data_IF_728537696388
#
_entry.id   IF_728537696388
#
_cell.length_a   1.000
_cell.length_b   1.000
_cell.length_c   1.000
_cell.angle_alpha   90.00
_cell.angle_beta   90.00
_cell.angle_gamma   90.00
#
_symmetry.space_group_name_H-M   'P 1'
#
loop_
_entity.id
_entity.type
_entity.pdbx_description
1 polymer ?
#
# COMPACT_ATOMS: atom_id res chain seq x y z
N UNK A 1 33.66 -63.82 -34.06
CA UNK A 1 35.32 -64.74 -34.18
C UNK A 1 36.05 -64.65 -33.02
N UNK A 2 37.03 -65.67 -32.35
CA UNK A 2 38.44 -65.35 -32.29
C UNK A 2 38.35 -64.12 -31.04
N UNK A 3 39.11 -64.32 -29.64
CA UNK A 3 39.48 -65.56 -29.30
C UNK A 3 40.37 -65.25 -27.90
N UNK A 4 40.69 -66.05 -26.71
CA UNK A 4 42.14 -66.19 -26.13
C UNK A 4 42.86 -64.78 -25.83
N UNK A 5 43.89 -64.83 -24.43
CA UNK A 5 44.11 -66.08 -23.84
C UNK A 5 44.49 -65.77 -22.32
N UNK A 6 44.52 -67.00 -21.67
CA UNK A 6 45.81 -67.82 -20.67
C UNK A 6 47.05 -66.69 -20.03
N UNK A 7 47.25 -67.11 -19.46
CA UNK A 7 47.64 -68.46 -18.72
C UNK A 7 47.93 -68.36 -16.97
N UNK A 8 47.27 -69.12 -16.08
CA UNK A 8 47.88 -70.66 -15.49
C UNK A 8 48.93 -70.78 -15.17
N UNK A 9 49.39 -71.82 -14.44
CA UNK A 9 49.45 -73.05 -14.72
C UNK A 9 49.94 -74.06 -13.73
N UNK A 10 48.61 -74.93 -13.33
CA UNK A 10 49.90 -76.55 -12.96
C UNK A 10 50.34 -76.55 -11.43
N UNK A 11 50.46 -78.30 -10.99
CA UNK A 11 49.90 -79.11 -11.37
C UNK A 11 49.63 -80.25 -10.03
N UNK A 12 49.10 -81.40 -9.86
CA UNK A 12 49.30 -82.53 -10.72
C UNK A 12 48.96 -83.98 -10.12
N UNK A 13 47.59 -84.65 -11.26
CA UNK A 13 48.22 -86.06 -11.38
C UNK A 13 47.56 -86.80 -9.82
N UNK A 14 46.94 -88.17 -9.58
CA UNK A 14 46.88 -89.51 -10.67
C UNK A 14 46.26 -90.22 -9.70
N UNK A 15 45.45 -91.14 -9.91
CA UNK A 15 44.79 -92.01 -11.41
C UNK A 15 43.26 -92.93 -11.00
N UNK A 16 42.45 -93.25 -11.86
CA UNK A 16 42.15 -94.39 -13.04
C UNK A 16 42.44 -95.77 -12.18
N UNK A 17 41.39 -96.85 -13.04
CA UNK A 17 40.13 -96.99 -13.86
C UNK A 17 40.14 -98.36 -13.55
N UNK A 18 38.54 -98.92 -14.59
CA UNK A 18 38.13 -99.63 -15.28
C UNK A 18 38.22 -101.20 -14.31
N UNK A 19 36.78 -102.25 -14.51
CA UNK A 19 35.74 -102.20 -16.00
C UNK A 19 35.12 -103.77 -15.63
N UNK A 20 33.61 -104.15 -15.74
CA UNK A 20 32.82 -104.18 -16.71
C UNK A 20 32.41 -105.34 -17.28
N UNK A 21 31.37 -105.98 -17.45
CA UNK A 21 30.36 -106.95 -18.07
C UNK A 21 30.13 -108.36 -16.97
N UNK A 22 29.19 -108.77 -17.46
CA UNK A 22 27.65 -109.78 -17.18
C UNK A 22 28.00 -111.46 -17.27
N UNK A 23 27.38 -112.29 -16.96
CA UNK A 23 26.38 -112.48 -17.51
C UNK A 23 25.50 -114.28 -17.26
N UNK A 24 24.26 -114.35 -16.81
CA UNK A 24 23.89 -115.79 -16.27
C UNK A 24 24.06 -116.63 -15.38
N UNK A 25 22.41 -117.65 -15.18
CA UNK A 25 22.72 -118.41 -13.71
C UNK A 25 22.17 -119.98 -14.85
N UNK A 26 21.54 -120.85 -14.27
CA UNK A 26 20.92 -121.47 -13.09
C UNK A 26 21.22 -122.74 -12.45
N UNK A 27 21.36 -123.71 -11.23
CA UNK A 27 19.84 -124.71 -10.96
C UNK A 27 20.31 -125.45 -9.74
N UNK A 28 19.17 -125.79 -9.18
CA UNK A 28 18.60 -126.84 -7.96
C UNK A 28 19.41 -127.79 -6.69
N UNK A 29 18.86 -127.67 -5.59
CA UNK A 29 18.54 -128.80 -5.04
C UNK A 29 17.53 -128.90 -4.76
N UNK A 30 16.63 -130.35 -4.14
CA UNK A 30 15.60 -130.87 -3.24
C UNK A 30 16.42 -131.49 -1.60
N UNK A 31 14.97 -131.27 -0.71
CA UNK A 31 14.41 -132.58 0.05
C UNK A 31 13.87 -132.08 1.27
N UNK A 32 12.47 -133.02 1.07
CA UNK A 32 11.84 -133.43 2.72
C UNK A 32 10.86 -132.64 3.41
N UNK A 33 9.71 -133.36 3.83
CA UNK A 33 9.26 -132.81 4.62
C UNK A 33 8.93 -132.98 6.09
N UNK A 34 8.07 -132.19 6.93
CA UNK A 34 7.54 -132.71 8.20
C UNK A 34 6.09 -131.98 8.65
N UNK A 35 5.11 -132.77 8.75
CA UNK A 35 3.80 -131.63 9.21
C UNK A 35 4.03 -131.76 10.87
N UNK A 36 3.31 -130.29 11.16
CA UNK A 36 3.13 -129.70 12.52
C UNK A 36 1.74 -128.76 11.63
N UNK A 37 0.48 -128.85 12.75
CA UNK A 37 -1.09 -128.11 12.30
C UNK A 37 -1.07 -127.26 11.72
N UNK A 38 -1.78 -127.11 10.85
CA UNK A 38 -2.00 -125.75 9.92
C UNK A 38 -2.70 -124.60 10.75
N UNK A 39 -3.59 -125.19 11.27
CA UNK A 39 -4.69 -123.77 12.41
C UNK A 39 -3.76 -123.06 13.14
N UNK A 40 -2.88 -123.52 14.15
CA UNK A 40 -1.72 -122.13 14.44
C UNK A 40 -1.11 -121.15 13.57
N UNK A 41 -0.80 -122.03 12.55
CA UNK A 41 0.00 -120.96 11.30
C UNK A 41 -1.05 -120.24 10.44
N UNK A 42 -2.55 -120.94 9.92
CA UNK A 42 -3.30 -119.79 9.69
C UNK A 42 -3.39 -118.66 10.98
N UNK A 43 -3.87 -118.77 12.02
CA UNK A 43 -3.85 -117.86 12.91
C UNK A 43 -2.84 -116.77 12.91
N UNK A 44 -1.52 -117.56 13.02
CA UNK A 44 -0.45 -116.58 13.25
C UNK A 44 -0.62 -115.73 11.84
N UNK A 45 -0.44 -116.31 10.32
CA UNK A 45 -0.40 -115.60 9.36
C UNK A 45 -1.73 -114.37 9.05
N UNK A 46 -2.50 -114.56 9.72
CA UNK A 46 -4.09 -113.31 9.61
C UNK A 46 -3.31 -112.26 10.87
N UNK A 47 -3.03 -113.03 12.36
CA UNK A 47 -2.57 -111.77 13.01
C UNK A 47 -1.35 -111.20 12.37
N UNK A 48 -0.49 -111.81 11.36
CA UNK A 48 0.66 -110.83 10.67
C UNK A 48 0.06 -110.01 9.61
N UNK A 49 -0.71 -110.75 9.00
CA UNK A 49 -1.65 -109.29 8.20
C UNK A 49 -2.39 -108.44 8.34
N UNK A 50 -2.77 -108.46 9.82
CA UNK A 50 -3.12 -107.19 10.23
C UNK A 50 -2.62 -106.54 11.13
N UNK A 51 -1.16 -106.91 11.62
CA UNK A 51 0.14 -106.61 12.00
C UNK A 51 0.42 -105.59 10.59
N UNK A 52 0.61 -106.11 9.31
CA UNK A 52 1.06 -105.47 8.01
C UNK A 52 0.15 -104.22 7.90
N UNK A 53 -0.95 -104.58 7.74
CA UNK A 53 -2.19 -103.22 7.64
C UNK A 53 -1.68 -102.05 8.71
N UNK A 54 -1.61 -102.09 9.56
CA UNK A 54 -1.45 -101.41 11.18
C UNK A 54 0.17 -100.64 10.75
N UNK A 55 0.67 -101.18 10.12
CA UNK A 55 2.49 -100.83 9.93
C UNK A 55 2.35 -99.95 8.58
N UNK A 56 1.61 -100.28 7.54
CA UNK A 56 1.05 -99.25 6.20
C UNK A 56 0.50 -98.23 6.65
N UNK A 57 -0.61 -98.24 7.69
CA UNK A 57 -1.28 -97.21 7.68
C UNK A 57 -0.42 -96.11 9.03
N UNK A 58 0.50 -96.69 10.17
CA UNK A 58 1.18 -95.88 10.47
C UNK A 58 2.66 -95.27 9.45
N UNK A 59 2.94 -96.03 8.64
CA UNK A 59 4.22 -95.36 7.24
C UNK A 59 3.29 -94.58 6.28
N UNK A 60 1.68 -94.30 6.22
CA UNK A 60 1.12 -93.32 5.34
C UNK A 60 0.76 -92.19 6.66
N UNK A 61 0.78 -92.50 7.86
CA UNK A 61 0.93 -91.22 8.71
C UNK A 61 1.89 -90.44 9.04
N UNK A 62 3.28 -91.27 8.95
CA UNK A 62 4.79 -90.67 9.23
C UNK A 62 5.25 -89.93 7.72
N UNK A 63 4.58 -90.34 6.34
CA UNK A 63 4.69 -89.64 5.44
C UNK A 63 4.06 -87.79 5.73
N UNK A 64 2.58 -88.26 5.95
CA UNK A 64 1.83 -87.01 6.53
C UNK A 64 2.49 -86.20 7.19
N UNK A 65 3.31 -86.67 8.54
CA UNK A 65 3.77 -85.79 9.26
C UNK A 65 5.14 -84.91 8.96
N UNK A 66 5.68 -85.84 7.92
CA UNK A 66 7.30 -85.04 6.88
C UNK A 66 6.70 -84.03 6.19
N UNK A 67 5.56 -84.23 5.19
CA UNK A 67 4.67 -83.18 4.49
C UNK A 67 4.24 -81.78 5.31
N UNK A 68 3.77 -82.29 6.61
CA UNK A 68 3.14 -81.59 7.43
C UNK A 68 4.78 -80.53 8.12
N UNK A 69 5.48 -81.24 8.74
CA UNK A 69 6.89 -80.32 8.79
C UNK A 69 7.29 -79.62 7.81
N UNK A 70 7.52 -79.93 6.54
CA UNK A 70 8.21 -79.31 5.39
C UNK A 70 7.54 -77.97 5.53
N UNK A 71 5.89 -77.82 5.38
CA UNK A 71 4.67 -76.85 5.64
C UNK A 71 5.05 -75.79 6.45
N UNK A 72 5.68 -76.63 7.72
CA UNK A 72 6.08 -75.66 8.70
C UNK A 72 7.47 -75.01 8.73
N UNK A 73 7.99 -75.51 8.14
CA UNK A 73 9.81 -75.16 7.97
C UNK A 73 9.88 -73.84 6.79
N UNK A 74 8.29 -74.00 5.61
CA UNK A 74 8.02 -72.87 4.80
C UNK A 74 7.58 -71.62 5.31
N UNK A 75 6.30 -71.88 6.34
CA UNK A 75 6.04 -70.85 6.82
C UNK A 75 6.67 -69.99 7.93
N UNK A 76 7.68 -71.03 8.86
CA UNK A 76 8.44 -70.06 9.62
C UNK A 76 9.77 -69.57 8.98
N UNK A 77 9.94 -70.07 7.40
CA UNK A 77 11.10 -69.00 6.71
C UNK A 77 9.87 -67.78 6.28
N UNK A 78 8.61 -67.64 5.67
CA UNK A 78 7.86 -66.41 5.14
C UNK A 78 7.66 -65.69 6.60
N UNK A 79 7.23 -66.43 8.06
CA UNK A 79 7.57 -64.92 9.23
C UNK A 79 8.76 -64.43 9.21
N UNK A 80 9.96 -64.96 9.07
CA UNK A 80 11.12 -64.53 9.15
C UNK A 80 11.61 -63.17 8.13
N UNK A 81 10.92 -63.35 7.08
CA UNK A 81 10.53 -62.65 5.65
C UNK A 81 9.70 -61.67 5.96
N UNK A 82 8.77 -61.42 6.79
CA UNK A 82 7.79 -60.32 7.33
C UNK A 82 8.37 -59.48 8.33
N UNK A 83 9.25 -60.33 9.19
CA UNK A 83 9.59 -59.63 10.71
C UNK A 83 10.73 -58.80 10.29
N UNK A 84 11.46 -59.15 9.13
CA UNK A 84 12.61 -58.10 8.97
C UNK A 84 11.65 -56.75 8.04
N UNK A 85 10.67 -57.41 7.45
CA UNK A 85 9.67 -56.05 7.13
C UNK A 85 8.98 -55.29 7.44
N UNK A 86 8.54 -55.74 8.52
CA UNK A 86 8.04 -55.09 10.20
C UNK A 86 9.47 -54.09 10.64
N UNK A 87 10.38 -54.26 10.89
CA UNK A 87 11.69 -54.14 11.25
C UNK A 87 12.06 -52.65 10.73
N UNK A 88 12.01 -52.96 9.23
CA UNK A 88 12.20 -51.99 8.10
C UNK A 88 10.95 -50.78 7.88
N UNK A 89 9.44 -51.17 8.30
CA UNK A 89 8.93 -50.19 8.40
C UNK A 89 8.74 -49.49 9.98
N UNK A 90 9.30 -49.96 10.75
CA UNK A 90 9.29 -49.02 11.74
C UNK A 90 10.72 -48.10 11.87
N UNK A 91 11.42 -48.50 10.89
CA UNK A 91 12.67 -47.61 10.77
C UNK A 91 12.11 -46.40 10.30
N UNK A 92 11.72 -46.51 8.81
CA UNK A 92 11.32 -45.31 8.19
C UNK A 92 10.10 -44.45 8.76
N UNK A 93 8.85 -45.15 9.68
CA UNK A 93 8.09 -44.73 10.44
C UNK A 93 8.58 -43.65 11.76
N UNK A 94 9.77 -44.04 11.85
CA UNK A 94 10.73 -42.90 12.97
C UNK A 94 11.56 -41.76 12.43
N UNK A 95 11.90 -42.17 10.80
CA UNK A 95 12.55 -41.00 10.01
C UNK A 95 11.08 -39.83 9.65
N UNK A 96 10.22 -40.47 9.05
CA UNK A 96 9.10 -39.39 8.92
C UNK A 96 8.50 -38.83 10.17
N UNK A 97 8.67 -39.17 11.37
CA UNK A 97 8.13 -38.94 12.56
C UNK A 97 8.99 -37.68 12.64
N UNK A 98 10.41 -38.07 12.73
CA UNK A 98 11.64 -36.39 12.94
C UNK A 98 11.45 -35.69 11.48
N UNK A 99 10.77 -35.75 10.24
CA UNK A 99 10.76 -35.17 9.86
C UNK A 99 9.57 -34.11 9.72
N UNK A 100 8.37 -34.57 10.39
CA UNK A 100 6.79 -34.05 10.93
C UNK A 100 7.65 -33.07 11.71
N UNK A 101 8.76 -33.70 12.65
CA UNK A 101 8.77 -32.22 13.97
C UNK A 101 9.63 -31.07 13.66
N UNK A 102 9.97 -31.64 12.54
CA UNK A 102 10.92 -30.36 11.88
C UNK A 102 9.92 -29.76 11.11
N UNK A 103 9.31 -30.09 10.27
CA UNK A 103 8.34 -29.26 9.13
C UNK A 103 7.31 -28.45 10.55
N UNK A 104 6.77 -28.94 12.04
CA UNK A 104 6.09 -28.32 13.00
C UNK A 104 6.50 -27.32 13.56
N UNK A 105 8.33 -27.28 13.63
CA UNK A 105 8.45 -26.20 13.96
C UNK A 105 8.80 -25.01 13.22
N UNK A 106 8.92 -25.74 11.88
CA UNK A 106 8.95 -24.58 11.07
C UNK A 106 8.22 -23.59 10.64
N UNK A 107 6.34 -24.45 11.03
CA UNK A 107 5.56 -23.87 10.86
C UNK A 107 4.55 -22.56 12.27
N UNK A 108 5.58 -23.58 13.54
CA UNK A 108 5.50 -22.67 14.65
C UNK A 108 6.70 -21.37 14.32
N UNK A 109 7.23 -21.37 13.97
CA UNK A 109 8.61 -20.29 13.29
C UNK A 109 7.55 -19.05 12.31
N UNK A 110 7.29 -19.57 11.39
CA UNK A 110 6.26 -18.80 10.19
C UNK A 110 5.05 -18.26 10.94
N UNK A 111 4.56 -19.25 12.01
CA UNK A 111 3.81 -18.49 12.40
C UNK A 111 3.45 -16.97 13.20
N UNK A 112 5.05 -17.24 14.39
CA UNK A 112 5.83 -16.25 14.73
C UNK A 112 5.92 -15.01 14.36
N UNK A 113 6.69 -15.71 13.07
CA UNK A 113 6.87 -14.25 12.15
C UNK A 113 5.76 -13.81 11.30
N UNK A 114 4.85 -14.06 11.10
CA UNK A 114 3.72 -14.18 10.52
C UNK A 114 2.92 -12.85 11.82
N UNK A 115 2.65 -13.18 12.90
CA UNK A 115 2.25 -12.59 14.13
C UNK A 115 3.01 -11.44 14.10
N UNK A 116 4.46 -11.25 14.25
CA UNK A 116 5.17 -10.06 13.93
C UNK A 116 4.71 -8.93 13.26
N UNK A 117 5.27 -9.55 11.65
CA UNK A 117 4.52 -9.00 10.95
C UNK A 117 3.21 -8.30 11.23
N UNK A 118 1.97 -9.26 11.67
CA UNK A 118 0.98 -8.49 11.50
C UNK A 118 1.00 -7.24 13.11
N UNK A 119 1.60 -7.58 13.91
CA UNK A 119 2.07 -6.40 14.87
C UNK A 119 2.73 -5.29 14.58
N UNK A 120 3.92 -5.60 13.51
CA UNK A 120 4.34 -4.02 12.82
C UNK A 120 3.85 -3.62 12.02
N UNK A 121 3.08 -3.70 11.12
CA UNK A 121 1.78 -3.27 10.60
C UNK A 121 0.86 -2.73 11.01
N UNK A 122 0.23 -3.26 12.48
CA UNK A 122 -0.37 -2.44 13.50
C UNK A 122 0.33 -1.40 14.43
N UNK A 123 1.92 -0.83 13.94
CA UNK A 123 2.71 -0.04 14.79
C UNK A 123 2.34 1.19 13.86
N UNK A 124 1.31 1.90 13.71
CA UNK A 124 1.17 3.12 13.14
C UNK A 124 1.94 2.94 11.53
N UNK A 125 0.47 2.84 10.50
CA UNK A 125 1.10 2.89 9.42
C UNK A 125 1.15 4.54 9.39
N UNK A 126 0.58 5.41 10.11
CA UNK A 126 0.24 6.80 9.99
C UNK A 126 2.24 7.27 10.41
N UNK A 127 2.61 6.82 11.36
CA UNK A 127 4.14 7.03 11.68
C UNK A 127 5.20 6.76 11.04
N UNK A 128 5.42 5.83 9.96
CA UNK A 128 6.00 5.81 9.41
C UNK A 128 6.25 7.11 7.99
N UNK A 129 5.23 8.02 7.90
CA UNK A 129 5.21 9.13 7.16
C UNK A 129 6.07 10.51 7.64
N UNK A 130 6.65 10.02 9.25
CA UNK A 130 7.03 11.13 9.99
C UNK A 130 8.25 11.51 8.99
N UNK A 131 8.36 12.44 8.35
CA UNK A 131 9.63 13.28 8.16
C UNK A 131 10.10 13.83 8.91
N UNK A 132 11.41 13.65 9.42
CA UNK A 132 12.07 14.26 10.77
C UNK A 132 12.91 15.76 10.16
N UNK A 133 11.99 16.34 10.54
CA UNK A 133 11.97 18.30 10.08
C UNK A 133 12.37 18.72 11.62
N UNK A 134 13.33 19.06 11.49
CA UNK A 134 14.40 19.68 12.60
C UNK A 134 14.39 20.99 12.20
N UNK A 135 14.57 21.95 13.19
CA UNK A 135 13.89 23.64 13.08
C UNK A 135 15.08 24.38 14.47
N UNK A 136 16.02 25.25 13.64
CA UNK A 136 16.74 25.95 14.87
C UNK A 136 16.30 27.70 14.70
N UNK A 137 16.13 27.42 16.33
CA UNK A 137 15.52 29.00 16.83
C UNK A 137 15.97 29.30 18.33
N UNK A 138 16.51 30.48 17.64
CA UNK A 138 17.56 30.99 18.95
C UNK A 138 19.18 30.57 19.40
N UNK A 139 19.01 29.79 18.32
CA UNK A 139 20.63 28.77 18.43
C UNK A 139 20.31 27.47 19.00
N UNK A 140 19.18 26.99 19.51
CA UNK A 140 18.96 25.91 19.68
C UNK A 140 18.02 24.79 19.19
N UNK A 141 18.26 23.59 18.55
CA UNK A 141 17.67 22.57 17.93
C UNK A 141 16.08 22.33 18.33
N UNK A 142 15.29 22.09 17.36
CA UNK A 142 14.02 21.89 18.39
C UNK A 142 13.84 20.84 16.69
N UNK A 143 13.58 19.36 17.19
CA UNK A 143 12.81 18.09 16.24
C UNK A 143 11.34 18.06 16.62
N UNK A 144 10.72 18.47 14.98
CA UNK A 144 9.42 18.56 15.16
C UNK A 144 9.31 16.58 15.70
N UNK A 145 8.25 16.40 16.61
CA UNK A 145 7.89 15.14 16.97
C UNK A 145 6.60 14.39 16.74
N UNK A 146 5.43 15.75 16.22
CA UNK A 146 3.84 14.77 16.00
C UNK A 146 3.69 16.12 14.23
N UNK A 147 2.91 15.72 13.79
CA UNK A 147 2.61 16.50 12.17
C UNK A 147 3.84 16.69 11.33
N UNK A 148 3.28 17.81 10.48
CA UNK A 148 4.72 17.99 9.49
C UNK A 148 4.94 19.95 9.95
N UNK A 149 6.16 19.83 9.32
CA UNK A 149 6.23 21.30 9.49
C UNK A 149 5.16 22.81 8.53
N UNK A 150 4.75 23.66 9.33
CA UNK A 150 4.25 24.51 8.67
C UNK A 150 4.95 25.49 7.62
N UNK A 151 4.73 25.17 5.86
CA UNK A 151 5.72 25.95 5.26
C UNK A 151 6.71 25.43 4.71
N UNK A 152 7.29 23.85 5.35
CA UNK A 152 8.18 22.86 4.28
C UNK A 152 6.66 23.01 3.45
N UNK A 153 8.12 22.38 2.18
CA UNK A 153 7.40 22.12 0.65
C UNK A 153 6.46 20.92 0.96
N UNK A 154 6.67 20.03 1.18
CA UNK A 154 6.30 18.81 1.00
C UNK A 154 5.03 18.54 2.38
N UNK A 155 5.06 19.14 3.45
CA UNK A 155 4.19 19.07 4.85
C UNK A 155 2.37 19.07 3.44
N UNK A 156 2.09 19.59 2.83
CA UNK A 156 0.77 19.66 1.98
C UNK A 156 0.36 18.71 1.83
N UNK A 157 1.21 18.24 0.41
CA UNK A 157 1.14 17.00 0.16
C UNK A 157 0.86 15.68 1.29
N UNK A 158 1.77 15.59 2.17
CA UNK A 158 1.84 14.31 3.00
C UNK A 158 0.01 14.54 3.90
N UNK A 159 0.09 15.80 4.75
CA UNK A 159 -1.42 16.34 5.12
C UNK A 159 -2.46 15.56 4.05
N UNK A 160 -2.51 15.85 2.86
CA UNK A 160 -3.52 15.53 1.97
C UNK A 160 -3.37 13.74 1.96
N UNK A 161 -2.19 13.17 1.82
CA UNK A 161 -2.05 11.85 1.87
C UNK A 161 -2.96 11.05 3.21
N UNK A 162 -2.55 11.74 4.09
CA UNK A 162 -2.79 11.03 5.45
C UNK A 162 -4.43 11.05 5.72
N UNK A 163 -5.06 12.25 5.28
CA UNK A 163 -6.32 12.44 5.32
C UNK A 163 -6.72 11.67 4.74
N UNK A 164 -6.67 11.37 3.47
CA UNK A 164 -7.10 10.60 2.43
C UNK A 164 -7.24 9.67 2.79
N UNK A 165 -6.18 8.59 3.77
CA UNK A 165 -6.25 7.55 4.13
C UNK A 165 -7.65 7.36 5.57
N UNK A 166 -7.30 8.61 6.13
CA UNK A 166 -8.38 8.53 7.39
C UNK A 166 -9.81 9.00 6.79
N UNK A 167 -9.82 9.60 5.43
CA UNK A 167 -11.58 10.05 5.13
C UNK A 167 -11.92 8.30 4.39
N UNK A 168 -11.05 8.00 3.58
CA UNK A 168 -11.37 6.68 3.26
C UNK A 168 -11.94 5.48 3.86
N UNK A 169 -10.84 5.16 5.30
CA UNK A 169 -11.62 4.45 6.16
C UNK A 169 -12.82 4.86 6.87
N UNK A 170 -13.11 5.84 6.97
CA UNK A 170 -14.74 6.44 7.94
C UNK A 170 -15.70 6.34 6.44
N UNK A 171 -15.50 6.78 5.24
CA UNK A 171 -16.18 6.58 4.24
C UNK A 171 -16.57 5.22 4.02
N UNK A 172 -15.99 4.05 4.22
CA UNK A 172 -15.77 2.49 3.72
C UNK A 172 -15.94 1.74 5.22
N UNK A 173 -16.12 2.50 5.99
CA UNK A 173 -16.36 1.70 7.41
C UNK A 173 -17.96 2.40 8.06
N UNK A 174 -18.35 3.79 7.34
CA UNK A 174 -19.78 4.27 7.88
C UNK A 174 -20.92 3.37 7.12
N UNK A 175 -21.88 3.19 7.97
CA UNK A 175 -23.02 2.26 6.94
C UNK A 175 -23.80 2.87 5.53
N UNK A 176 -23.56 4.28 6.15
CA UNK A 176 -24.77 5.18 5.32
C UNK A 176 -23.25 6.43 5.05
N UNK A 177 -22.75 6.03 3.97
CA UNK A 177 -21.99 6.79 3.34
C UNK A 177 -22.39 8.30 2.91
N UNK A 178 -21.82 9.61 3.37
CA UNK A 178 -22.50 10.60 2.85
C UNK A 178 -22.70 10.90 1.34
N UNK A 179 -23.79 11.06 0.56
CA UNK A 179 -24.27 11.57 -0.84
C UNK A 179 -23.17 12.57 -1.17
N UNK A 180 -22.74 13.39 -0.43
CA UNK A 180 -21.17 13.83 -1.01
C UNK A 180 -20.54 14.32 0.27
N UNK A 181 -19.16 14.04 0.05
CA UNK A 181 -17.96 14.92 0.85
C UNK A 181 -16.79 15.18 -0.05
N UNK A 182 -16.51 16.48 0.24
CA UNK A 182 -15.37 17.05 -0.43
C UNK A 182 -14.73 17.79 0.79
N UNK A 183 -13.65 17.99 0.77
CA UNK A 183 -12.34 19.00 1.54
C UNK A 183 -11.87 19.87 0.75
N UNK A 184 -11.25 20.57 1.06
CA UNK A 184 -10.40 21.65 0.70
C UNK A 184 -9.47 21.95 1.68
N UNK A 185 -8.15 21.33 1.64
CA UNK A 185 -7.07 21.52 2.92
C UNK A 185 -7.86 20.74 3.84
N UNK A 186 -7.90 21.88 4.71
CA UNK A 186 -8.66 21.44 6.02
C UNK A 186 -9.95 21.81 6.39
N UNK A 187 -10.70 22.27 5.73
CA UNK A 187 -11.96 22.63 5.17
C UNK A 187 -12.92 21.70 4.73
N UNK A 188 -13.90 20.77 5.52
CA UNK A 188 -14.42 19.81 4.54
C UNK A 188 -15.86 20.04 4.63
N UNK A 189 -16.73 19.67 3.52
CA UNK A 189 -18.04 19.88 3.84
C UNK A 189 -18.64 18.20 3.21
N UNK A 190 -20.01 17.93 3.67
CA UNK A 190 -20.50 16.92 3.98
C UNK A 190 -22.09 17.21 3.47
N UNK A 191 -22.57 16.28 2.97
CA UNK A 191 -24.21 16.18 2.55
C UNK A 191 -24.83 14.51 3.19
N UNK A 192 -25.33 14.53 4.12
CA UNK A 192 -26.13 13.52 4.66
C UNK A 192 -27.58 13.67 4.77
N UNK A 193 -28.34 12.06 4.34
CA UNK A 193 -29.76 11.79 4.63
C UNK A 193 -29.95 12.46 5.76
N UNK A 194 -31.21 12.71 5.99
CA UNK A 194 -32.09 13.05 7.21
C UNK A 194 -32.57 11.70 7.92
N UNK A 195 -32.24 10.79 7.29
CA UNK A 195 -32.76 9.28 8.19
C UNK A 195 -31.07 8.60 8.85
N UNK A 196 -30.11 9.51 8.40
CA UNK A 196 -28.62 8.92 9.28
C UNK A 196 -28.21 10.29 9.91
N UNK A 197 -27.58 9.69 11.45
CA UNK A 197 -27.20 10.51 12.00
C UNK A 197 -26.18 11.55 11.83
N UNK A 198 -26.11 12.54 11.79
CA UNK A 198 -24.62 13.39 11.36
C UNK A 198 -23.55 12.85 12.82
N UNK A 199 -24.16 12.91 13.54
CA UNK A 199 -23.24 12.29 15.11
C UNK A 199 -22.72 11.07 14.86
N UNK A 200 -23.40 10.23 14.47
CA UNK A 200 -22.52 8.91 14.17
C UNK A 200 -21.64 9.06 13.18
N UNK A 201 -21.83 9.92 12.02
CA UNK A 201 -20.58 9.67 11.13
C UNK A 201 -19.11 10.67 11.83
N UNK A 202 -19.51 11.63 12.48
CA UNK A 202 -18.74 12.55 12.65
C UNK A 202 -17.76 11.92 14.16
N UNK A 203 -18.67 10.88 14.73
CA UNK A 203 -17.97 10.11 15.73
C UNK A 203 -17.17 8.75 15.01
N UNK A 204 -17.78 8.28 13.95
CA UNK A 204 -17.06 7.11 12.85
C UNK A 204 -15.68 8.05 12.53
N UNK A 205 -15.71 9.09 11.48
CA UNK A 205 -14.53 9.97 11.67
C UNK A 205 -13.52 10.22 12.58
N UNK A 206 -14.24 10.76 13.58
CA UNK A 206 -12.84 10.88 15.25
C UNK A 206 -12.04 9.45 15.99
N UNK A 207 -13.30 8.50 15.18
CA UNK A 207 -12.69 7.17 15.64
C UNK A 207 -11.92 6.75 15.05
N UNK A 208 -11.33 6.74 13.50
CA UNK A 208 -10.35 6.34 12.84
C UNK A 208 -9.00 6.58 13.08
N UNK A 209 -8.58 7.32 13.92
CA UNK A 209 -7.36 8.18 14.09
C UNK A 209 -7.15 9.08 15.29
N UNK A 210 -6.40 8.80 16.51
CA UNK A 210 -6.21 9.16 17.35
C UNK A 210 -6.04 11.17 17.67
N UNK A 211 -4.77 11.25 17.05
CA UNK A 211 -3.99 12.28 16.89
C UNK A 211 -4.42 13.05 16.02
N UNK A 212 -5.64 12.68 15.10
CA UNK A 212 -6.29 13.88 14.64
C UNK A 212 -7.56 13.90 14.67
N UNK A 213 -8.48 15.12 14.89
CA UNK A 213 -9.62 15.20 15.86
C UNK A 213 -10.65 16.41 14.60
N UNK A 214 -11.92 16.07 13.92
CA UNK A 214 -12.57 16.49 13.36
C UNK A 214 -13.74 17.29 14.51
N UNK A 215 -13.99 18.58 14.51
CA UNK A 215 -14.70 19.50 14.65
C UNK A 215 -15.99 19.52 13.79
N UNK A 216 -17.19 19.90 13.81
CA UNK A 216 -18.25 20.30 13.31
C UNK A 216 -19.18 21.65 13.49
N UNK A 217 -19.76 21.87 12.63
CA UNK A 217 -20.71 23.16 12.75
C UNK A 217 -22.06 22.42 11.65
N UNK A 218 -22.73 22.58 12.39
CA UNK A 218 -24.05 21.83 11.65
C UNK A 218 -24.98 23.13 10.46
N UNK A 219 -26.00 23.08 9.65
CA UNK A 219 -26.52 23.88 9.32
C UNK A 219 -27.78 24.61 10.16
N UNK A 220 -28.04 25.47 9.42
CA UNK A 220 -28.96 26.41 10.49
C UNK A 220 -29.68 26.74 9.35
N UNK A 221 -30.78 27.68 9.83
CA UNK A 221 -31.85 28.82 9.55
C UNK A 221 -31.05 29.68 8.45
N UNK A 222 -30.01 30.14 9.00
CA UNK A 222 -29.09 31.22 8.00
C UNK A 222 -27.61 30.82 7.44
N UNK A 223 -28.26 29.33 6.88
CA UNK A 223 -27.12 28.83 6.16
C UNK A 223 -25.82 27.80 7.05
N UNK A 224 -25.09 27.71 6.27
CA UNK A 224 -24.04 26.83 6.38
C UNK A 224 -22.82 28.01 5.82
N UNK A 225 -21.71 28.39 6.57
CA UNK A 225 -20.55 28.75 5.44
C UNK A 225 -19.52 27.77 4.79
N UNK A 226 -18.99 27.91 4.18
CA UNK A 226 -18.18 26.72 3.62
C UNK A 226 -17.00 27.92 2.59
N UNK A 227 -15.64 27.74 3.04
CA UNK A 227 -14.55 28.68 2.55
C UNK A 227 -14.91 30.12 2.74
N UNK A 228 -15.49 31.00 1.44
CA UNK A 228 -15.78 32.51 1.25
C UNK A 228 -16.92 32.50 1.12
N UNK A 229 -18.16 31.36 1.07
CA UNK A 229 -19.60 31.02 0.87
C UNK A 229 -20.26 30.75 1.83
N UNK A 230 -21.38 31.28 1.98
CA UNK A 230 -22.64 30.89 2.64
C UNK A 230 -23.41 30.15 1.93
N UNK A 231 -23.76 28.65 2.42
CA UNK A 231 -24.67 28.24 1.19
C UNK A 231 -25.84 27.92 2.09
N UNK A 232 -27.37 28.07 1.17
CA UNK A 232 -28.04 28.07 1.86
C UNK A 232 -29.27 27.32 0.94
N UNK A 233 -30.44 25.96 1.56
CA UNK A 233 -30.99 25.63 0.85
C UNK A 233 -32.59 26.30 0.87
N UNK A 234 -33.01 26.33 -0.54
CA UNK A 234 -33.98 26.82 -0.74
C UNK A 234 -35.54 25.89 -0.80
N UNK A 235 -36.56 26.14 -0.37
CA UNK A 235 -37.63 25.54 -0.67
C UNK A 235 -38.05 24.02 -1.75
N UNK A 236 -37.56 24.99 -2.77
CA UNK A 236 -37.19 23.58 -3.59
C UNK A 236 -35.75 22.71 -3.49
N UNK A 237 -35.50 22.58 -2.37
CA UNK A 237 -34.40 22.11 -2.18
C UNK A 237 -32.88 22.21 -2.63
N UNK A 238 -33.16 23.24 -3.90
CA UNK A 238 -31.66 23.74 -4.34
C UNK A 238 -30.74 24.94 -3.54
N UNK A 239 -29.39 24.16 -3.61
CA UNK A 239 -28.33 25.05 -2.53
C UNK A 239 -28.26 26.54 -3.85
N UNK A 240 -28.80 27.30 -2.71
CA UNK A 240 -28.45 28.88 -3.27
C UNK A 240 -26.81 29.18 -2.17
N UNK A 241 -26.10 29.76 -3.37
CA UNK A 241 -24.78 30.38 -2.57
C UNK A 241 -24.24 31.70 -2.80
N UNK A 242 -24.45 32.22 -1.31
CA UNK A 242 -24.15 33.42 -1.01
C UNK A 242 -22.64 33.79 -0.65
N UNK A 243 -22.46 35.14 -1.01
CA UNK A 243 -21.14 35.78 -0.14
C UNK A 243 -20.52 35.50 1.32
N UNK A 244 -20.12 34.90 1.98
CA UNK A 244 -19.91 34.80 3.32
C UNK A 244 -18.51 35.90 3.09
N UNK A 245 -18.57 36.45 4.76
CA UNK A 245 -17.55 37.54 5.48
C UNK A 245 -17.28 36.96 6.72
N UNK A 246 -15.85 35.89 7.43
CA UNK A 246 -16.18 36.26 8.97
C UNK A 246 -15.94 37.15 9.43
N UNK A 247 -16.58 37.28 10.58
CA UNK A 247 -16.76 38.42 11.59
C UNK A 247 -15.28 39.47 11.82
N UNK A 248 -14.27 38.80 11.69
CA UNK A 248 -12.37 40.04 11.73
C UNK A 248 -12.23 40.28 10.16
N UNK A 249 -13.45 40.02 8.79
CA UNK A 249 -13.18 40.79 7.66
C UNK A 249 -13.21 42.16 7.74
N UNK A 250 -12.05 43.31 7.27
CA UNK A 250 -12.09 44.36 7.57
C UNK A 250 -12.30 45.23 6.16
N UNK A 251 -12.72 44.71 5.18
CA UNK A 251 -12.92 44.96 4.06
C UNK A 251 -11.32 45.68 3.57
N UNK A 252 -10.45 45.67 4.04
CA UNK A 252 -9.08 46.36 3.54
C UNK A 252 -8.42 45.21 2.09
N UNK A 253 -8.11 46.29 1.07
CA UNK A 253 -7.88 45.53 0.06
C UNK A 253 -6.48 46.86 -0.29
N UNK A 254 -5.64 46.23 -1.58
CA UNK A 254 -4.64 46.71 -1.92
C UNK A 254 -5.40 48.56 -1.92
N UNK A 255 -4.58 49.60 -1.38
CA UNK A 255 -5.29 50.97 -1.34
C UNK A 255 -4.87 51.23 -2.75
N UNK A 256 -5.31 52.18 -3.61
CA UNK A 256 -5.44 52.35 -4.89
C UNK A 256 -3.93 53.57 -4.91
N UNK A 257 -3.89 54.38 -3.61
CA UNK A 257 -2.31 55.09 -3.85
C UNK A 257 -1.31 54.49 -3.58
N UNK A 258 -1.29 53.31 -2.80
CA UNK A 258 -0.40 52.56 -3.05
C UNK A 258 1.09 52.02 -3.94
N UNK A 259 2.06 51.91 -3.87
CA UNK A 259 3.01 51.97 -4.69
C UNK A 259 3.33 50.93 -5.54
N UNK A 260 2.48 50.43 -6.45
CA UNK A 260 1.87 49.03 -7.12
C UNK A 260 1.38 49.76 -8.61
N UNK A 261 1.86 48.91 -9.65
CA UNK A 261 1.49 48.61 -11.20
C UNK A 261 -0.19 49.02 -11.10
N UNK A 262 -0.93 49.93 -12.31
CA UNK A 262 -1.65 50.27 -12.24
C UNK A 262 -2.73 48.81 -12.74
N UNK A 263 -2.07 47.66 -13.53
CA UNK A 263 -2.37 46.75 -13.37
C UNK A 263 -3.09 45.71 -12.16
N UNK A 264 -2.24 45.69 -11.46
CA UNK A 264 -2.19 45.67 -10.16
C UNK A 264 -3.78 45.72 -8.97
N UNK A 265 -4.04 47.05 -9.23
CA UNK A 265 -4.99 47.97 -8.62
C UNK A 265 -6.40 47.52 -9.39
N UNK A 266 -6.08 47.05 -10.83
CA UNK A 266 -6.88 46.66 -11.84
C UNK A 266 -7.56 44.64 -11.64
N UNK A 267 -6.45 44.41 -11.29
CA UNK A 267 -6.77 42.50 -10.90
C UNK A 267 -7.49 42.90 -9.74
N UNK A 268 -7.17 43.46 -8.57
CA UNK A 268 -8.64 43.95 -7.52
C UNK A 268 -10.03 43.51 -7.53
N UNK A 269 -10.05 44.71 -8.16
CA UNK A 269 -11.41 45.20 -8.84
C UNK A 269 -11.38 43.91 -9.86
N UNK A 270 -11.40 43.27 -10.86
CA UNK A 270 -11.64 42.29 -11.52
C UNK A 270 -11.66 41.09 -10.84
N UNK A 271 -10.44 40.20 -9.71
CA UNK A 271 -10.96 39.33 -8.68
C UNK A 271 -12.33 39.13 -7.71
N UNK A 272 -12.34 40.47 -7.50
CA UNK A 272 -13.75 40.48 -6.70
C UNK A 272 -14.72 40.85 -7.34
N UNK A 273 -14.87 40.98 -8.53
CA UNK A 273 -16.38 40.96 -9.64
C UNK A 273 -16.40 39.70 -10.05
N UNK A 274 -15.43 39.24 -10.31
CA UNK A 274 -15.14 37.62 -10.97
C UNK A 274 -15.98 36.96 -9.79
N UNK A 275 -14.91 36.43 -8.60
CA UNK A 275 -15.30 36.01 -8.28
C UNK A 275 -17.32 35.75 -7.17
N UNK A 276 -17.71 37.02 -7.76
CA UNK A 276 -19.35 37.74 -7.32
C UNK A 276 -19.81 36.59 -8.65
N UNK A 277 -19.76 36.97 -9.92
CA UNK A 277 -19.97 36.17 -11.20
C UNK A 277 -20.01 35.06 -11.18
N UNK A 278 -18.79 34.23 -10.48
CA UNK A 278 -18.36 32.91 -10.77
C UNK A 278 -19.24 31.80 -9.09
N UNK A 279 -19.30 32.36 -8.23
CA UNK A 279 -19.61 32.08 -7.08
C UNK A 279 -21.00 32.05 -6.40
N UNK A 280 -21.18 33.28 -7.24
CA UNK A 280 -23.08 33.58 -6.40
C UNK A 280 -24.19 32.99 -7.53
N UNK A 281 -24.95 32.24 -6.72
CA UNK A 281 -25.74 31.35 -7.73
C UNK A 281 -27.01 32.08 -8.14
N UNK A 282 -27.62 33.15 -7.30
CA UNK A 282 -28.72 34.65 -7.55
C UNK A 282 -28.48 35.72 -7.55
N UNK A 283 -29.31 36.35 -8.56
CA UNK A 283 -28.79 37.88 -9.07
C UNK A 283 -29.36 38.71 -7.72
N UNK A 284 -29.79 38.39 -6.84
CA UNK A 284 -29.93 39.22 -5.55
C UNK A 284 -29.14 39.17 -4.48
N UNK A 285 -28.37 37.98 -4.83
CA UNK A 285 -26.81 38.36 -4.10
C UNK A 285 -25.54 39.28 -4.86
N UNK A 286 -25.79 38.56 -6.17
CA UNK A 286 -24.83 39.56 -6.82
C UNK A 286 -25.00 41.02 -6.24
N UNK A 287 -26.32 41.54 -6.14
CA UNK A 287 -26.46 42.98 -6.77
C UNK A 287 -26.21 43.66 -5.17
N UNK A 288 -26.27 42.79 -4.20
CA UNK A 288 -25.87 43.09 -2.71
C UNK A 288 -24.69 43.34 -2.55
N UNK A 289 -23.78 42.34 -3.32
CA UNK A 289 -22.35 41.67 -3.20
C UNK A 289 -21.74 43.02 -4.05
N UNK A 290 -22.42 43.24 -5.75
CA UNK A 290 -22.23 44.73 -6.29
C UNK A 290 -22.30 45.58 -5.30
N UNK A 291 -22.88 46.19 -4.77
CA UNK A 291 -23.16 47.43 -3.52
C UNK A 291 -21.64 47.36 -2.46
N UNK A 292 -21.52 46.24 -2.32
CA UNK A 292 -20.57 45.94 -1.10
C UNK A 292 -19.33 46.21 -1.58
N UNK A 293 -19.07 45.55 -2.34
CA UNK A 293 -17.81 45.80 -3.44
C UNK A 293 -17.43 46.86 -3.81
N UNK A 294 -18.04 47.83 -4.68
CA UNK A 294 -18.40 49.37 -5.01
C UNK A 294 -18.09 49.89 -3.40
N UNK A 295 -18.67 50.12 -2.78
CA UNK A 295 -18.60 50.55 -1.37
C UNK A 295 -17.20 50.09 -0.65
N UNK A 296 -16.80 49.32 -0.29
CA UNK A 296 -15.50 48.81 0.07
C UNK A 296 -14.18 49.28 -0.70
N UNK A 297 -14.38 49.20 -2.47
CA UNK A 297 -13.33 49.65 -3.25
C UNK A 297 -13.33 51.18 -2.80
N UNK A 298 -14.16 51.96 -3.42
CA UNK A 298 -14.00 53.11 -2.61
C UNK A 298 -13.71 53.82 -1.19
N UNK A 299 -13.90 52.84 -0.33
CA UNK A 299 -13.24 53.35 0.66
C UNK A 299 -11.65 52.81 0.98
N UNK A 300 -11.41 51.96 0.28
CA UNK A 300 -10.19 51.91 -0.45
C UNK A 300 -9.23 52.56 -1.50
N UNK A 301 -9.39 53.94 -1.53
CA UNK A 301 -9.89 55.07 -2.52
C UNK A 301 -9.41 54.80 -3.81
N UNK A 302 -10.44 53.84 -3.92
CA UNK A 302 -10.76 53.65 -5.81
C UNK A 302 -11.53 54.42 -6.38
N UNK A 303 -11.25 55.26 -7.45
CA UNK A 303 -12.33 56.16 -8.11
C UNK A 303 -13.05 55.37 -9.28
N UNK A 304 -14.18 55.84 -8.69
CA UNK A 304 -15.62 55.42 -9.63
C UNK A 304 -15.43 54.88 -10.81
N UNK A 305 -14.79 55.57 -12.14
CA UNK A 305 -14.68 55.22 -13.11
C UNK A 305 -13.46 54.07 -13.40
N UNK A 306 -12.80 53.82 -12.33
CA UNK A 306 -11.52 52.96 -12.20
C UNK A 306 -12.51 51.57 -11.51
N UNK A 307 -13.51 51.40 -10.93
CA UNK A 307 -13.84 50.45 -10.24
C UNK A 307 -14.88 49.85 -11.68
N UNK A 308 -16.03 50.46 -12.32
CA UNK A 308 -16.88 50.74 -13.09
C UNK A 308 -16.30 49.74 -14.44
N UNK A 309 -15.28 50.31 -14.87
CA UNK A 309 -13.88 50.02 -15.94
C UNK A 309 -13.50 48.28 -16.15
N UNK A 310 -13.26 48.02 -14.39
CA UNK A 310 -12.88 46.43 -14.39
C UNK A 310 -13.54 45.81 -13.31
N UNK A 311 -14.95 46.06 -13.14
CA UNK A 311 -16.00 45.08 -12.37
C UNK A 311 -16.25 44.36 -13.65
N UNK A 312 -16.77 45.08 -15.33
CA UNK A 312 -17.07 44.33 -16.15
C UNK A 312 -16.35 43.19 -16.32
N UNK A 313 -16.57 41.63 -16.07
CA UNK A 313 -15.93 40.71 -16.67
C UNK A 313 -16.36 40.78 -18.18
N UNK A 314 -15.22 40.79 -19.33
CA UNK A 314 -15.32 40.35 -20.97
C UNK A 314 -15.29 38.72 -20.60
N UNK A 315 -16.03 38.11 -21.15
CA UNK A 315 -15.61 36.91 -22.08
C UNK A 315 -14.75 36.94 -22.19
N UNK A 316 -13.32 36.17 -22.48
CA UNK A 316 -12.66 35.82 -23.72
C UNK A 316 -13.51 35.20 -24.96
N UNK A 317 -13.31 35.77 -25.90
CA UNK A 317 -13.56 34.56 -26.85
C UNK A 317 -12.50 34.05 -26.97
N UNK A 318 -12.71 32.66 -27.04
CA UNK A 318 -11.21 31.45 -27.35
C UNK A 318 -11.15 31.21 -28.74
N UNK A 319 -11.14 32.38 -29.69
CA UNK A 319 -10.66 32.43 -30.72
C UNK A 319 -9.43 32.28 -30.50
N UNK A 320 -8.23 31.28 -30.97
CA UNK A 320 -7.36 30.92 -30.89
C UNK A 320 -6.61 31.91 -31.43
N UNK A 321 -5.82 33.09 -31.15
CA UNK A 321 -4.40 33.86 -31.95
C UNK A 321 -3.77 32.94 -32.38
N UNK A 322 -3.62 32.22 -33.25
CA UNK A 322 -2.48 31.50 -34.13
C UNK A 322 -1.89 32.57 -34.35
N UNK A 323 -0.78 32.72 -33.31
CA UNK A 323 0.56 34.14 -33.56
C UNK A 323 0.99 33.74 -31.96
N UNK A 324 1.65 32.95 -31.83
CA UNK A 324 3.09 33.18 -31.12
C UNK A 324 3.94 34.23 -31.32
N UNK A 325 3.87 35.32 -30.89
CA UNK A 325 4.61 36.15 -31.08
C UNK A 325 6.13 36.09 -30.39
N UNK A 326 7.17 35.35 -31.50
CA UNK A 326 8.19 34.89 -30.76
C UNK A 326 9.05 35.91 -29.41
N UNK A 327 8.92 35.82 -28.23
CA UNK A 327 9.37 36.98 -27.51
C UNK A 327 11.23 36.79 -27.77
N UNK A 328 11.22 38.02 -27.89
CA UNK A 328 12.89 38.06 -28.27
C UNK A 328 13.99 38.14 -27.14
N UNK A 329 13.14 37.55 -25.74
CA UNK A 329 13.49 37.63 -24.16
C UNK A 329 13.31 38.47 -23.65
N UNK A 330 13.70 38.58 -22.20
CA UNK A 330 12.84 38.53 -20.82
C UNK A 330 13.13 39.22 -19.81
N UNK A 331 12.91 40.68 -19.33
CA UNK A 331 13.13 41.41 -18.30
C UNK A 331 12.20 41.35 -17.37
N UNK A 332 13.05 41.18 -16.03
CA UNK A 332 12.41 41.53 -14.34
C UNK A 332 12.40 43.32 -14.20
N UNK A 333 11.88 43.93 -13.98
CA UNK A 333 11.90 45.13 -13.24
C UNK A 333 11.63 45.47 -12.03
N UNK A 334 12.13 46.28 -11.45
CA UNK A 334 11.80 46.90 -10.15
C UNK A 334 10.47 47.64 -10.60
N UNK A 335 9.34 47.92 -9.87
CA UNK A 335 8.81 48.77 -10.18
C UNK A 335 8.98 50.32 -9.12
N UNK A 336 8.51 51.37 -10.42
CA UNK A 336 9.15 52.98 -10.61
C UNK A 336 8.00 53.45 -11.18
N UNK A 337 6.93 53.53 -10.21
CA UNK A 337 5.98 54.53 -11.14
C UNK A 337 6.37 55.14 -11.86
N UNK A 338 6.01 55.55 -12.95
CA UNK A 338 6.06 56.56 -14.66
C UNK A 338 7.50 55.85 -15.20
N UNK A 339 8.34 55.59 -14.42
CA UNK A 339 9.77 55.34 -15.55
C UNK A 339 9.39 53.79 -15.73
N UNK A 340 8.79 52.68 -15.11
CA UNK A 340 8.88 51.16 -15.21
C UNK A 340 7.84 51.26 -16.68
N UNK A 341 7.25 52.01 -16.69
CA UNK A 341 5.98 52.11 -17.76
C UNK A 341 6.30 52.80 -18.73
N UNK A 342 7.13 53.57 -18.73
CA UNK A 342 8.15 53.94 -19.71
C UNK A 342 9.04 53.04 -20.41
N UNK A 343 9.61 52.31 -19.36
CA UNK A 343 10.82 50.86 -19.99
C UNK A 343 10.20 49.89 -20.73
N UNK A 344 8.79 49.52 -19.64
CA UNK A 344 7.93 48.56 -20.21
C UNK A 344 7.64 48.45 -21.68
N UNK A 345 6.91 49.79 -22.04
CA UNK A 345 6.56 50.49 -23.57
C UNK A 345 7.78 49.78 -24.35
N UNK A 346 8.49 50.51 -24.19
CA UNK A 346 10.27 50.35 -25.37
C UNK A 346 10.43 48.65 -25.85
N UNK A 347 10.32 47.92 -24.17
CA UNK A 347 10.58 46.97 -24.38
C UNK A 347 9.96 45.95 -25.07
N UNK A 348 8.48 46.31 -24.82
CA UNK A 348 7.58 45.61 -25.55
C UNK A 348 7.95 46.24 -27.17
N UNK A 349 7.91 47.25 -27.40
CA UNK A 349 8.12 47.57 -29.08
C UNK A 349 9.74 46.67 -29.26
N UNK A 350 9.97 45.87 -28.82
CA UNK A 350 11.06 44.96 -29.15
C UNK A 350 11.09 43.42 -29.23
N UNK A 351 9.46 43.30 -28.66
CA UNK A 351 9.29 42.01 -28.28
C UNK A 351 9.61 41.39 -27.22
N UNK A 352 10.19 42.15 -25.89
CA UNK A 352 11.26 41.52 -24.70
C UNK A 352 9.47 41.60 -23.92
N UNK A 353 9.78 40.45 -23.41
CA UNK A 353 8.52 40.21 -22.32
C UNK A 353 9.11 40.90 -20.96
N UNK A 354 7.96 41.59 -20.49
CA UNK A 354 8.62 42.26 -19.12
C UNK A 354 7.70 41.89 -17.81
N UNK A 355 8.11 41.55 -16.98
CA UNK A 355 7.70 41.47 -15.28
C UNK A 355 8.00 42.80 -14.62
N UNK A 356 6.91 42.65 -13.77
CA UNK A 356 7.46 43.66 -12.54
C UNK A 356 7.62 43.20 -11.68
N UNK A 357 8.78 43.41 -10.52
CA UNK A 357 8.91 43.26 -9.04
C UNK A 357 9.01 44.52 -8.38
N UNK A 358 8.39 44.20 -6.69
CA UNK A 358 8.80 45.16 -5.85
C UNK A 358 10.22 45.08 -5.49
N UNK A 359 10.73 46.11 -5.61
CA UNK A 359 12.49 46.40 -4.60
C UNK A 359 12.04 45.86 -3.23
N UNK A 360 11.72 46.40 -2.46
CA UNK A 360 11.58 46.06 -1.35
C UNK A 360 9.99 46.14 -0.94
N UNK A 361 10.48 44.76 0.12
CA UNK A 361 8.89 44.03 0.20
C UNK A 361 8.87 44.21 2.22
N UNK A 362 7.54 44.53 2.24
CA UNK A 362 7.50 44.15 4.44
C UNK A 362 7.90 43.36 4.58
N UNK A 363 7.81 41.99 3.97
CA UNK A 363 8.48 40.83 4.51
C UNK A 363 10.79 40.72 4.61
N UNK A 364 10.62 41.21 3.36
CA UNK A 364 12.70 41.42 3.80
C UNK A 364 12.42 42.79 4.71
N UNK A 365 11.92 43.31 5.41
CA UNK A 365 11.91 44.43 6.15
C UNK A 365 11.57 44.22 8.01
N UNK A 366 10.38 43.48 7.90
CA UNK A 366 9.34 43.10 9.01
C UNK A 366 9.40 41.53 9.73
N UNK A 367 10.26 40.71 8.23
CA UNK A 367 9.90 39.15 8.91
C UNK A 367 11.40 38.97 8.44
N UNK A 368 11.90 38.64 9.44
CA UNK A 368 12.79 37.24 9.64
C UNK A 368 12.54 36.38 10.96
N UNK A 369 11.45 35.25 10.42
CA UNK A 369 10.88 34.26 11.62
C UNK A 369 11.77 33.12 11.80
N UNK A 370 13.07 33.29 11.10
CA UNK A 370 13.94 32.19 11.26
C UNK A 370 15.17 32.20 11.40
N UNK A 371 16.67 31.91 11.81
CA UNK A 371 17.73 33.13 12.45
C UNK A 371 18.44 32.99 10.83
N UNK A 372 19.65 33.50 10.78
CA UNK A 372 19.98 33.98 9.97
C UNK A 372 20.99 32.35 9.55
N UNK A 373 20.90 31.97 8.77
CA UNK A 373 21.40 30.17 9.02
C UNK A 373 23.48 30.79 8.41
N UNK A 374 24.27 30.40 9.04
CA UNK A 374 25.57 30.35 8.31
C UNK A 374 25.51 30.27 7.15
N UNK A 375 26.74 30.98 6.45
CA UNK A 375 27.38 30.96 4.51
C UNK A 375 27.18 29.92 4.34
N UNK A 376 28.25 28.63 5.39
CA UNK A 376 28.73 27.37 5.24
C UNK A 376 27.85 26.36 5.43
N UNK A 377 26.73 26.78 6.03
CA UNK A 377 25.96 25.70 6.80
C UNK A 377 24.05 25.80 5.56
N UNK A 378 24.31 26.66 4.09
CA UNK A 378 23.40 27.01 3.38
C UNK A 378 22.96 25.97 2.32
N UNK A 379 21.72 25.52 1.95
CA UNK A 379 21.72 24.50 0.82
C UNK A 379 21.92 25.34 -0.39
N UNK A 380 21.91 24.41 -1.44
CA UNK A 380 21.91 25.14 -2.72
C UNK A 380 22.99 26.55 -2.76
N UNK A 381 23.77 26.05 -1.95
CA UNK A 381 25.11 27.68 -2.57
C UNK A 381 25.82 26.74 -3.54
N UNK A 382 26.59 27.50 -4.47
CA UNK A 382 27.45 27.13 -5.46
C UNK A 382 28.66 26.82 -5.15
N UNK A 383 29.66 26.14 -4.19
CA UNK A 383 30.70 26.14 -3.93
C UNK A 383 31.91 25.99 -5.18
N UNK A 384 32.83 27.01 -5.37
CA UNK A 384 33.90 27.28 -6.27
C UNK A 384 35.21 26.40 -5.53
N UNK A 385 34.85 24.97 -5.91
CA UNK A 385 36.18 24.36 -5.20
C UNK A 385 37.68 24.96 -6.51
N UNK A 386 38.70 25.32 -5.80
CA UNK A 386 39.84 25.65 -6.54
C UNK A 386 40.56 24.32 -6.87
N UNK A 387 40.67 23.38 -7.92
CA UNK A 387 41.19 21.85 -8.49
C UNK A 387 42.57 22.54 -8.16
N UNK A 388 43.06 22.86 -7.52
CA UNK A 388 44.74 22.49 -7.31
C UNK A 388 45.25 21.22 -6.96
N UNK A 389 44.51 20.62 -6.09
CA UNK A 389 44.60 19.11 -5.87
C UNK A 389 44.10 18.13 -5.53
N UNK A 390 43.95 17.12 -6.36
CA UNK A 390 43.28 15.84 -6.15
C UNK A 390 42.96 15.09 -5.21
N UNK A 391 41.71 15.43 -4.99
CA UNK A 391 40.74 15.06 -3.05
C UNK A 391 40.41 14.08 -2.88
N UNK A 392 40.71 13.02 -2.89
CA UNK A 392 39.63 11.43 -3.48
C UNK A 392 39.05 11.44 -1.57
N UNK A 393 37.86 12.19 -1.66
CA UNK A 393 37.01 11.52 -0.87
C UNK A 393 36.18 10.50 -1.40
N UNK A 394 36.05 9.25 -0.50
CA UNK A 394 35.08 8.14 -0.47
C UNK A 394 33.80 8.82 0.74
N UNK A 395 32.96 8.98 -0.02
CA UNK A 395 31.88 8.77 0.50
C UNK A 395 31.16 7.73 0.37
N UNK A 396 31.22 7.52 2.07
CA UNK A 396 30.55 5.84 1.66
C UNK A 396 28.60 6.40 2.17
N UNK A 397 28.22 6.24 0.80
CA UNK A 397 26.50 6.31 1.07
C UNK A 397 25.50 5.64 1.92
N UNK A 398 25.58 5.57 2.70
CA UNK A 398 24.75 4.74 3.50
C UNK A 398 23.47 5.45 3.05
N UNK A 399 21.76 4.56 2.75
CA UNK A 399 21.02 4.87 1.58
C UNK A 399 19.66 6.41 1.87
N UNK A 400 20.34 7.41 1.69
CA UNK A 400 19.42 8.64 1.68
C UNK A 400 18.78 8.84 0.35
N UNK A 401 17.35 8.03 0.66
CA UNK A 401 16.56 8.26 -0.27
C UNK A 401 16.76 9.91 -1.32
N UNK A 402 16.73 10.13 -2.41
CA UNK A 402 17.25 11.27 -3.35
C UNK A 402 15.76 11.84 -3.40
N UNK A 403 15.91 12.85 -3.29
CA UNK A 403 14.33 13.58 -3.37
C UNK A 403 13.78 13.48 -4.93
N UNK A 404 14.89 13.08 -5.83
CA UNK A 404 14.56 12.87 -7.11
C UNK A 404 13.44 11.50 -7.29
N UNK A 405 14.08 10.41 -6.34
CA UNK A 405 13.21 9.21 -6.27
C UNK A 405 11.69 9.63 -5.50
N UNK A 406 12.09 10.04 -4.76
CA UNK A 406 9.97 10.60 -4.35
C UNK A 406 9.25 11.32 -5.11
N UNK A 407 9.82 12.37 -5.95
CA UNK A 407 9.46 12.96 -6.86
C UNK A 407 8.58 12.11 -7.81
N UNK A 408 9.96 11.38 -8.47
CA UNK A 408 8.92 10.10 -9.13
C UNK A 408 7.63 9.14 -9.37
N UNK A 409 7.29 8.94 -7.92
CA UNK A 409 6.57 8.31 -7.60
C UNK A 409 5.04 9.19 -7.64
N UNK A 410 5.65 10.68 -6.95
CA UNK A 410 4.50 11.71 -7.45
C UNK A 410 4.33 12.08 -9.01
N UNK A 411 4.94 11.83 -9.70
CA UNK A 411 4.34 11.90 -10.89
C UNK A 411 4.09 10.57 -11.79
N UNK A 412 4.21 9.45 -11.10
CA UNK A 412 3.35 8.87 -11.45
C UNK A 412 1.64 8.36 -11.20
N UNK A 413 1.48 9.26 -10.14
CA UNK A 413 0.24 9.32 -9.19
C UNK A 413 -0.57 10.46 -10.30
N UNK A 414 -2.30 9.82 -10.45
CA UNK A 414 -2.74 10.97 -11.53
C UNK A 414 -3.48 12.34 -10.75
N UNK A 415 -3.16 13.32 -11.79
CA UNK A 415 -3.23 14.83 -11.27
C UNK A 415 -4.27 15.15 -10.96
N UNK A 416 -5.24 14.50 -10.31
CA UNK A 416 -6.56 15.42 -10.00
C UNK A 416 -6.86 16.52 -9.47
N UNK A 417 -6.01 17.54 -9.32
CA UNK A 417 -6.03 18.94 -8.37
C UNK A 417 -6.83 19.74 -9.29
N UNK A 418 -7.73 19.27 -9.35
CA UNK A 418 -8.94 20.37 -9.42
C UNK A 418 -9.09 21.42 -8.52
N UNK A 419 -9.58 22.98 -9.36
CA UNK A 419 -9.73 24.22 -8.64
C UNK A 419 -10.78 24.34 -8.09
N UNK A 420 -10.73 24.76 -6.81
CA UNK A 420 -11.68 25.05 -6.34
C UNK A 420 -12.91 25.96 -6.73
N UNK A 421 -13.15 26.17 -7.94
CA UNK A 421 -14.03 26.48 -8.62
C UNK A 421 -14.69 25.73 -8.80
N UNK A 422 -14.78 24.14 -9.47
CA UNK A 422 -15.00 22.96 -9.79
C UNK A 422 -15.36 21.96 -8.67
N UNK A 423 -15.26 22.16 -7.91
CA UNK A 423 -15.85 21.66 -6.33
C UNK A 423 -16.91 22.23 -5.99
N UNK A 424 -17.26 23.66 -5.78
CA UNK A 424 -18.31 24.21 -5.71
C UNK A 424 -19.16 24.54 -6.86
N UNK A 425 -19.03 24.18 -7.59
CA UNK A 425 -20.09 24.10 -9.67
C UNK A 425 -20.38 22.44 -9.07
N UNK A 426 -19.65 21.67 -8.54
CA UNK A 426 -20.22 20.12 -8.44
C UNK A 426 -21.00 20.07 -7.29
N UNK A 427 -20.75 20.90 -6.13
CA UNK A 427 -22.19 20.62 -4.70
C UNK A 427 -23.00 21.79 -5.89
N UNK A 428 -23.01 22.99 -6.44
CA UNK A 428 -24.05 23.33 -6.90
C UNK A 428 -25.26 22.93 -8.07
N UNK A 429 -24.24 21.72 -9.12
CA UNK A 429 -24.80 20.88 -9.78
C UNK A 429 -25.95 20.18 -9.76
N UNK A 430 -25.87 19.56 -8.63
CA UNK A 430 -26.85 18.18 -7.66
C UNK A 430 -27.75 18.97 -7.70
N UNK A 431 -28.93 18.34 -8.58
CA UNK A 431 -30.40 18.75 -7.67
C UNK A 431 -30.59 17.72 -6.48
N UNK A 432 -31.04 17.98 -5.36
CA UNK A 432 -31.56 16.89 -4.51
C UNK A 432 -32.95 16.56 -4.55
N UNK A 433 -33.36 15.46 -4.88
CA UNK A 433 -34.90 15.27 -4.94
C UNK A 433 -35.54 15.53 -3.89
N UNK A 434 -37.03 16.02 -4.14
CA UNK A 434 -38.45 17.10 -4.09
C UNK A 434 -38.35 16.14 -2.20
N UNK A 435 -38.29 14.56 -2.49
CA UNK A 435 -38.64 13.95 -1.31
C UNK A 435 -37.64 14.00 -0.01
N UNK A 436 -36.02 14.04 -0.39
CA UNK A 436 -34.95 13.99 0.37
C UNK A 436 -34.72 15.11 1.14
N UNK A 437 -34.93 15.29 2.73
CA UNK A 437 -34.40 15.91 3.60
C UNK A 437 -32.91 16.08 3.50
N UNK A 438 -32.19 17.02 3.02
CA UNK A 438 -30.79 16.65 3.64
C UNK A 438 -30.44 17.51 4.68
N UNK A 439 -29.01 16.77 5.05
CA UNK A 439 -28.44 17.27 6.13
C UNK A 439 -27.00 18.14 5.52
N UNK A 440 -26.25 18.98 6.01
CA UNK A 440 -25.41 19.72 5.95
C UNK A 440 -24.58 19.97 6.39
N UNK A 441 -23.09 19.66 6.80
CA UNK A 441 -22.24 20.46 7.80
C UNK A 441 -21.31 20.58 7.01
N UNK A 442 -20.02 21.41 7.87
CA UNK A 442 -19.43 21.54 7.74
C UNK A 442 -18.21 21.17 9.02
N UNK A 443 -17.16 20.10 8.83
CA UNK A 443 -16.50 19.76 9.14
C UNK A 443 -14.79 20.31 9.30
N UNK A 444 -13.90 20.04 10.36
CA UNK A 444 -12.54 20.85 10.31
C UNK A 444 -12.04 20.01 11.07
N UNK A 445 -10.77 19.56 10.50
CA UNK A 445 -9.72 18.85 11.32
C UNK A 445 -8.99 19.47 11.90
N UNK A 446 -8.27 18.93 12.88
CA UNK A 446 -7.13 19.74 13.99
C UNK A 446 -5.99 19.20 14.21
N UNK A 447 -4.61 19.03 13.96
CA UNK A 447 -3.93 17.89 14.58
C UNK A 447 -3.42 18.53 16.43
N UNK A 448 -3.74 17.39 17.20
CA UNK A 448 -3.34 17.50 18.46
C UNK A 448 -2.12 18.04 18.75
N UNK A 449 -1.39 19.14 19.27
CA UNK A 449 0.01 19.45 18.94
C UNK A 449 0.33 19.77 20.84
N UNK A 450 0.52 18.53 21.53
CA UNK A 450 0.83 18.41 22.55
C UNK A 450 2.37 18.80 22.71
N UNK A 451 2.67 20.15 22.64
CA UNK A 451 3.90 20.87 23.62
C UNK A 451 4.19 20.99 24.78
N UNK A 452 4.41 19.67 25.00
CA UNK A 452 5.03 19.30 26.70
C UNK A 452 6.37 20.14 26.78
N UNK A 453 6.86 20.51 27.70
CA UNK A 453 7.86 21.34 27.59
C UNK A 453 9.00 20.30 28.26
#
# INVERSE_FOLDING_TARGET
>A
MKSSKNHSKRKKKTNSSSSSISITSPLEKKAKEKECSDDEVFQALDMAGHVAAKLDDITSKLDRLKSIEETIHNVAGSIKALEQKIEKVEENVKEIKQEQQVMDKSLETMNNEIQQLKNDRKRDEFEYYGFQEETNFRGEYYKQIHGTAMGSPISVTVANLVMEIVESRALSTFVSAPKVFKRYVDDTICIIHKDHSIDDFHKCLNDQYKKIKFTIERYSDKGLPFLDTLNTVNQDVSIQVSMYRKKTHTDRYLHFDSHHPSKHKAAVVHTLAYRKESLLSDETSKRKEQEHLEKSLLKNGYPEKFIQRHSVIRKKDNGVKEGKDETKGFAVLPYVKGTTERVQRILQQHNIKCCIKPDKTLRQILSKPKDPVEYEKQSGVVYRIPCDTVLVLRLDVDETVTFESLMRCIEESPKDSTSSSSELEAVKSQNVSSEEHVLLAQLYFQLHVDCSA
#
